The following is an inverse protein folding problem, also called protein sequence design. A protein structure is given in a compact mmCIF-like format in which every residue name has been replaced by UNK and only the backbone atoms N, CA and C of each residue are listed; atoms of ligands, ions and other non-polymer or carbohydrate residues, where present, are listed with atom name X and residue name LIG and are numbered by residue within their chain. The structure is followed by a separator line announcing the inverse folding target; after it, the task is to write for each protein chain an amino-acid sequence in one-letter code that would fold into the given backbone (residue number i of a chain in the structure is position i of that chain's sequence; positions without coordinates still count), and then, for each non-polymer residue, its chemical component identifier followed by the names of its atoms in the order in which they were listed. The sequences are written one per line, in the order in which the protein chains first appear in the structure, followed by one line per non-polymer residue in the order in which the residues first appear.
data_IF_531600620152
#
_entry.id   IF_531600620152
#
_cell.length_a   1.000
_cell.length_b   1.000
_cell.length_c   1.000
_cell.angle_alpha   90.00
_cell.angle_beta   90.00
_cell.angle_gamma   90.00
#
_symmetry.space_group_name_H-M   'P 1'
#
loop_
_entity.id
_entity.type
_entity.pdbx_description
1 polymer ?
#
# COMPACT_ATOMS: atom_id res chain seq x y z
N UNK A 1 -8.19 -25.50 7.84
CA UNK A 1 -6.77 -24.96 7.87
C UNK A 1 -7.49 -24.26 8.95
N UNK A 2 -6.51 -23.91 10.23
CA UNK A 2 -6.58 -23.60 11.48
C UNK A 2 -5.73 -21.59 10.97
N UNK A 3 -6.79 -20.37 11.50
CA UNK A 3 -6.52 -19.45 11.01
C UNK A 3 -5.28 -18.92 11.79
N UNK A 4 -4.27 -18.86 11.68
CA UNK A 4 -3.09 -18.14 12.35
C UNK A 4 -3.01 -16.87 12.33
N UNK A 5 -3.58 -15.84 12.95
CA UNK A 5 -3.67 -14.58 13.32
C UNK A 5 -2.38 -14.51 13.58
N UNK A 6 -1.84 -13.10 12.91
CA UNK A 6 -0.70 -12.30 12.98
C UNK A 6 -0.75 -11.18 13.15
N UNK A 7 -0.08 -10.44 14.52
CA UNK A 7 -1.01 -9.05 15.11
C UNK A 7 0.54 -7.99 13.86
N UNK A 8 0.04 -7.32 13.77
CA UNK A 8 1.04 -5.99 12.90
C UNK A 8 0.65 -4.58 12.43
N UNK A 9 1.80 -4.18 13.47
CA UNK A 9 1.47 -2.94 14.11
C UNK A 9 1.99 -2.05 12.35
N UNK A 10 1.02 -0.85 12.33
CA UNK A 10 1.32 -0.23 10.92
C UNK A 10 1.00 1.23 11.27
N UNK A 11 2.01 2.65 11.35
CA UNK A 11 2.28 3.56 11.72
C UNK A 11 2.10 4.28 10.18
N UNK A 12 0.68 4.60 9.09
CA UNK A 12 0.54 4.82 7.92
C UNK A 12 0.49 6.44 8.08
N UNK A 13 1.77 6.77 7.97
CA UNK A 13 1.70 8.83 7.31
C UNK A 13 1.63 8.81 6.38
N UNK A 14 1.79 9.97 6.00
CA UNK A 14 1.71 10.74 5.10
C UNK A 14 2.91 10.47 4.08
N UNK A 15 4.33 10.89 4.56
CA UNK A 15 5.38 10.40 3.67
C UNK A 15 5.67 8.58 3.66
N UNK A 16 5.48 7.97 4.62
CA UNK A 16 5.62 7.01 5.08
C UNK A 16 5.26 6.09 5.85
N UNK A 17 5.15 4.76 5.23
CA UNK A 17 4.29 4.14 6.13
C UNK A 17 5.59 2.84 6.71
N UNK A 18 5.37 2.99 8.16
CA UNK A 18 5.94 1.86 9.43
C UNK A 18 5.64 0.76 9.48
N UNK A 19 6.54 -0.18 9.73
CA UNK A 19 5.85 -1.58 11.00
C UNK A 19 6.59 -1.63 11.47
N UNK A 20 7.24 -2.54 12.88
CA UNK A 20 8.08 -2.65 13.21
C UNK A 20 9.68 -3.00 12.66
N UNK A 21 9.43 -3.34 11.29
CA UNK A 21 11.01 -3.95 10.66
C UNK A 21 11.05 -2.79 9.31
N UNK A 22 10.45 -2.06 9.32
CA UNK A 22 10.24 -1.21 7.99
C UNK A 22 9.76 -0.25 7.74
N UNK A 23 9.81 0.50 6.95
CA UNK A 23 10.12 1.50 6.49
C UNK A 23 9.93 2.21 5.24
N UNK A 24 8.89 2.59 4.10
CA UNK A 24 8.81 2.54 2.96
C UNK A 24 7.90 3.77 2.55
N UNK A 25 7.88 4.13 1.49
CA UNK A 25 7.59 5.60 1.16
C UNK A 25 5.92 5.19 0.88
N UNK A 26 4.72 6.26 1.11
CA UNK A 26 3.75 5.76 1.64
C UNK A 26 2.70 5.89 -0.34
N UNK A 27 3.44 6.11 -1.17
CA UNK A 27 3.26 6.04 -2.50
C UNK A 27 2.69 4.68 -3.03
N UNK A 28 1.57 5.09 -3.97
CA UNK A 28 1.08 3.96 -4.49
C UNK A 28 0.45 4.29 -5.83
N UNK A 29 1.07 3.44 -7.14
CA UNK A 29 0.63 3.82 -8.22
C UNK A 29 -0.11 2.26 -8.92
N UNK A 30 -1.20 2.33 -9.89
CA UNK A 30 -1.44 1.11 -10.27
C UNK A 30 -0.75 0.84 -11.72
N UNK A 31 -0.86 0.03 -12.43
CA UNK A 31 0.02 -0.35 -13.53
C UNK A 31 -1.07 -0.84 -14.30
N UNK A 32 -0.80 -0.32 -15.63
CA UNK A 32 -1.93 -0.43 -16.59
C UNK A 32 -1.89 -2.02 -17.28
N UNK A 33 -0.81 -2.86 -17.05
CA UNK A 33 -0.61 -4.46 -17.38
C UNK A 33 -0.07 -5.32 -16.06
N UNK A 34 0.02 -6.18 -16.23
CA UNK A 34 1.12 -7.33 -15.85
C UNK A 34 2.80 -6.92 -15.56
N UNK A 35 2.84 -6.46 -14.52
CA UNK A 35 4.89 -6.43 -13.86
C UNK A 35 5.48 -7.54 -14.53
N UNK A 36 6.36 -7.19 -15.35
CA UNK A 36 7.95 -8.18 -15.79
C UNK A 36 8.58 -8.37 -14.33
N UNK A 37 7.95 -7.98 -13.35
CA UNK A 37 9.33 -7.94 -11.87
C UNK A 37 8.03 -7.51 -11.22
N UNK A 38 7.73 -8.48 -9.65
CA UNK A 38 7.11 -8.20 -9.03
C UNK A 38 7.76 -7.52 -7.21
N UNK A 39 8.70 -6.98 -7.86
CA UNK A 39 9.65 -6.30 -6.46
C UNK A 39 8.76 -5.12 -5.94
N UNK A 40 7.78 -4.78 -4.62
CA UNK A 40 7.35 -3.97 -4.20
C UNK A 40 5.92 -3.87 -5.10
N UNK A 41 5.24 -4.93 -5.85
CA UNK A 41 3.76 -4.65 -6.57
C UNK A 41 2.96 -5.50 -5.26
N UNK A 42 1.85 -4.77 -5.22
CA UNK A 42 0.77 -5.47 -4.76
C UNK A 42 -0.37 -5.57 -5.76
N UNK A 43 -0.55 -7.09 -6.13
CA UNK A 43 -1.36 -7.78 -6.30
C UNK A 43 -2.86 -7.63 -5.66
N UNK A 44 -3.94 -6.75 -6.54
CA UNK A 44 -5.42 -6.51 -5.76
C UNK A 44 -6.61 -6.98 -6.72
N UNK A 45 -7.48 -7.39 -6.33
CA UNK A 45 -8.34 -7.61 -7.87
C UNK A 45 -7.90 -7.14 -8.53
N UNK A 46 -7.41 -8.42 -9.41
CA UNK A 46 -6.75 -8.18 -11.07
C UNK A 46 -6.08 -7.11 -11.06
N UNK A 47 -5.75 -6.66 -10.19
CA UNK A 47 -4.83 -4.81 -10.69
C UNK A 47 -3.69 -5.17 -10.01
N UNK A 48 -2.62 -4.18 -10.23
CA UNK A 48 -1.52 -4.46 -9.83
C UNK A 48 -0.96 -3.11 -9.34
N UNK A 49 -0.39 -2.88 -8.56
CA UNK A 49 0.01 -1.65 -7.94
C UNK A 49 1.32 -1.68 -7.21
N UNK A 50 1.95 -0.31 -7.95
CA UNK A 50 3.70 -0.41 -7.09
C UNK A 50 3.86 0.52 -5.97
N UNK A 51 4.17 -0.19 -4.90
CA UNK A 51 4.29 0.46 -3.47
C UNK A 51 5.64 0.76 -3.40
N UNK A 52 5.75 2.09 -2.78
CA UNK A 52 6.94 2.98 -2.20
C UNK A 52 7.63 3.67 -3.54
N UNK A 53 6.84 3.94 -4.14
CA UNK A 53 6.83 4.79 -5.43
C UNK A 53 7.35 6.40 -5.04
N UNK A 54 6.65 7.15 -5.88
CA UNK A 54 6.88 8.86 -6.06
C UNK A 54 6.07 9.40 -4.14
N UNK A 55 6.72 10.02 -3.20
CA UNK A 55 6.12 10.68 -2.53
C UNK A 55 4.95 11.55 -2.64
N UNK A 56 3.52 10.88 -1.28
CA UNK A 56 2.26 12.05 -1.61
C UNK A 56 2.46 13.14 -0.87
N UNK A 57 2.53 14.29 -1.51
CA UNK A 57 2.93 15.50 -1.33
C UNK A 57 1.58 15.92 -0.25
N UNK A 58 1.85 16.81 1.11
CA UNK A 58 1.26 16.70 1.87
C UNK A 58 0.19 17.64 1.92
N UNK A 59 -1.00 17.12 2.47
CA UNK A 59 -2.28 17.54 1.86
C UNK A 59 -2.51 18.40 3.58
N UNK A 60 -3.77 19.16 3.09
CA UNK A 60 -4.31 19.93 4.68
C UNK A 60 -4.92 18.74 5.37
N UNK A 61 -5.34 18.06 4.58
CA UNK A 61 -6.51 16.71 5.29
C UNK A 61 -6.28 15.38 4.72
N UNK A 62 -6.16 14.43 5.29
CA UNK A 62 -5.74 13.08 4.99
C UNK A 62 -7.01 12.29 4.04
N UNK A 63 -8.17 13.31 4.15
CA UNK A 63 -9.42 12.50 3.27
C UNK A 63 -9.86 13.62 1.94
N UNK A 64 -9.18 14.43 1.67
CA UNK A 64 -9.54 15.56 0.45
C UNK A 64 -9.12 15.16 -0.79
N UNK A 65 -9.11 13.61 -0.92
CA UNK A 65 -8.97 13.05 -2.30
C UNK A 65 -9.30 11.23 -1.94
N UNK A 66 -9.23 10.77 -2.98
CA UNK A 66 -9.21 9.04 -2.85
C UNK A 66 -7.44 8.69 -2.34
N UNK A 67 -6.28 9.45 -2.76
CA UNK A 67 -5.06 9.20 -2.88
C UNK A 67 -4.60 8.54 -1.09
N UNK A 68 -5.13 8.74 -0.49
CA UNK A 68 -5.25 8.46 1.27
C UNK A 68 -5.40 6.92 1.27
N UNK A 69 -6.64 7.02 0.72
CA UNK A 69 -7.80 5.80 0.65
C UNK A 69 -7.35 4.82 -0.28
N UNK A 70 -6.24 4.88 -0.39
CA UNK A 70 -6.32 3.02 -0.95
C UNK A 70 -7.40 2.32 -0.42
N UNK A 71 -8.22 2.05 -1.41
CA UNK A 71 -9.24 1.23 -1.03
C UNK A 71 -8.88 -0.87 -1.21
N UNK A 72 -8.38 -0.54 0.05
CA UNK A 72 -8.30 -2.28 -0.07
C UNK A 72 -9.30 -3.09 0.87
N UNK A 73 -10.34 -3.71 0.11
CA UNK A 73 -11.16 -4.47 0.80
C UNK A 73 -10.95 -5.59 1.28
N UNK A 74 -10.57 -6.64 2.47
CA UNK A 74 -10.34 -7.53 3.02
C UNK A 74 -9.79 -8.79 2.44
N UNK A 75 -9.08 -8.62 1.27
CA UNK A 75 -7.99 -9.54 0.76
C UNK A 75 -7.06 -9.39 0.23
N UNK A 76 -5.80 -8.81 0.86
CA UNK A 76 -4.65 -8.93 0.70
C UNK A 76 -3.61 -10.10 0.74
N UNK A 77 -3.14 -10.40 -0.76
CA UNK A 77 -2.24 -11.55 -0.54
C UNK A 77 -0.71 -10.92 -0.81
N UNK A 78 -0.49 -11.18 0.31
CA UNK A 78 1.55 -10.84 0.52
C UNK A 78 1.82 -12.07 0.48
#
# INVERSE_FOLDING_TARGET
MDEKVIPLGIDHGWSHIKTCNSCFVSGVAELGSEPMVYENILEYNGKYYRIGGERLKVQENKVCNENYYSNFPSKIRA
#
